data_IF_132195076002
#
_entry.id   IF_132195076002
#
_cell.length_a   1.000
_cell.length_b   1.000
_cell.length_c   1.000
_cell.angle_alpha   90.00
_cell.angle_beta   90.00
_cell.angle_gamma   90.00
#
_symmetry.space_group_name_H-M   'P 1'
#
loop_
_entity.id
_entity.type
_entity.pdbx_description
1 polymer ?
#
# COMPACT_ATOMS: atom_id res chain seq x y z
N UNK A 1 0.27 16.16 29.22
CA UNK A 1 -0.49 15.93 28.31
C UNK A 1 -1.27 14.48 28.62
N UNK A 2 -2.32 14.29 28.50
CA UNK A 2 -3.22 13.13 28.79
C UNK A 2 -3.22 12.61 27.26
N UNK A 3 -2.87 11.17 27.47
CA UNK A 3 -2.80 10.58 26.19
C UNK A 3 -3.88 10.18 26.27
N UNK A 4 -4.36 10.27 24.65
CA UNK A 4 -5.74 9.87 24.38
C UNK A 4 -5.99 8.37 23.68
N UNK A 5 -6.02 7.80 24.96
CA UNK A 5 -6.31 5.89 25.03
C UNK A 5 -7.27 5.81 24.22
N UNK A 6 -7.34 5.14 22.95
CA UNK A 6 -8.24 4.70 22.13
C UNK A 6 -9.62 3.94 22.92
N UNK A 7 -10.64 4.60 22.60
CA UNK A 7 -11.91 4.09 22.58
C UNK A 7 -12.00 2.92 21.81
N UNK A 8 -13.25 1.73 22.75
CA UNK A 8 -13.61 0.55 22.32
C UNK A 8 -14.31 1.15 20.45
N UNK A 9 -15.02 2.26 21.00
CA UNK A 9 -16.47 3.42 20.28
C UNK A 9 -14.89 3.34 18.52
N UNK A 10 -14.07 3.67 19.00
CA UNK A 10 -13.00 4.35 17.81
C UNK A 10 -12.23 3.20 17.26
N UNK A 11 -11.96 1.84 17.74
CA UNK A 11 -11.59 0.25 17.02
C UNK A 11 -12.60 0.13 16.51
N UNK A 12 -13.92 0.39 16.64
CA UNK A 12 -15.34 -0.38 16.05
C UNK A 12 -15.41 0.46 14.53
N UNK A 13 -15.08 1.92 14.43
CA UNK A 13 -14.93 2.82 13.33
C UNK A 13 -13.71 2.38 12.93
N UNK A 14 -12.53 2.41 13.16
CA UNK A 14 -11.36 1.79 12.14
C UNK A 14 -11.37 0.68 11.25
N UNK A 15 -12.08 -0.38 12.42
CA UNK A 15 -12.21 -1.59 11.42
C UNK A 15 -13.40 -1.83 10.38
N UNK A 16 -14.65 -0.72 10.64
CA UNK A 16 -15.75 -0.88 9.70
C UNK A 16 -14.79 0.21 8.45
N UNK A 17 -13.51 0.82 8.89
CA UNK A 17 -13.50 1.72 7.50
C UNK A 17 -12.95 1.02 6.95
N UNK A 18 -11.74 -0.24 7.60
CA UNK A 18 -11.11 -0.94 6.87
C UNK A 18 -12.02 -2.09 5.80
N UNK A 19 -12.74 -2.92 6.67
CA UNK A 19 -13.82 -3.02 6.52
C UNK A 19 -14.53 -2.77 4.70
N UNK A 20 -14.77 -1.40 5.12
CA UNK A 20 -15.35 -0.84 3.65
C UNK A 20 -14.24 -0.50 2.71
N UNK A 21 -12.89 -0.09 3.07
CA UNK A 21 -11.98 -0.54 2.35
C UNK A 21 -11.53 -1.69 1.48
N UNK A 22 -11.67 -2.50 2.13
CA UNK A 22 -11.65 -4.10 1.54
C UNK A 22 -13.00 -4.43 1.10
N UNK A 23 -14.07 -3.93 0.23
CA UNK A 23 -15.25 -4.20 0.21
C UNK A 23 -14.94 -3.38 -1.06
N UNK A 24 -14.33 -1.87 -1.15
CA UNK A 24 -14.13 -1.48 -2.44
C UNK A 24 -12.57 -2.02 -2.89
N UNK A 25 -11.49 -2.64 -2.85
CA UNK A 25 -10.72 -3.46 -2.99
C UNK A 25 -11.13 -4.88 -3.79
N UNK A 26 -12.37 -5.15 -3.10
CA UNK A 26 -13.14 -6.58 -3.99
C UNK A 26 -13.56 -6.07 -5.30
N UNK A 27 -14.04 -4.95 -5.37
CA UNK A 27 -14.38 -4.10 -6.64
C UNK A 27 -13.63 -4.19 -7.81
N UNK A 28 -12.13 -3.68 -7.31
CA UNK A 28 -11.07 -3.30 -7.94
C UNK A 28 -10.32 -4.58 -8.04
N UNK A 29 -10.35 -6.00 -7.59
CA UNK A 29 -9.38 -7.20 -8.13
C UNK A 29 -9.08 -7.47 -9.29
N UNK A 30 -9.73 -6.78 -10.19
CA UNK A 30 -9.53 -7.45 -11.70
C UNK A 30 -8.63 -6.03 -12.05
N UNK A 31 -8.88 -4.75 -11.77
CA UNK A 31 -7.84 -3.25 -12.08
C UNK A 31 -6.32 -4.07 -11.72
N UNK A 32 -5.47 -3.66 -12.82
CA UNK A 32 -4.14 -3.90 -13.00
C UNK A 32 -3.95 -2.70 -13.89
N UNK A 33 -2.92 -1.31 -13.88
CA UNK A 33 -2.33 -0.72 -14.39
C UNK A 33 -1.10 -1.61 -15.27
N UNK A 34 -1.34 -0.83 -16.50
CA UNK A 34 -0.44 -1.58 -17.64
C UNK A 34 0.90 -1.24 -17.01
N UNK A 35 1.17 0.04 -16.39
CA UNK A 35 2.37 0.36 -15.99
C UNK A 35 3.20 -0.52 -14.95
N UNK A 36 2.53 -1.38 -14.17
CA UNK A 36 2.72 -2.23 -13.51
C UNK A 36 3.50 -3.31 -14.04
N UNK A 37 3.33 -3.54 -15.30
CA UNK A 37 4.03 -4.95 -15.73
C UNK A 37 5.42 -4.39 -16.62
N UNK A 38 5.81 -3.19 -16.34
CA UNK A 38 7.59 -2.65 -16.47
C UNK A 38 7.82 -3.26 -15.28
N UNK A 39 7.40 -2.72 -13.66
CA UNK A 39 7.86 -3.36 -12.71
C UNK A 39 7.97 -5.11 -12.72
N UNK A 40 6.97 -5.56 -13.24
CA UNK A 40 7.07 -7.71 -13.28
C UNK A 40 8.01 -7.55 -14.34
N UNK A 41 8.13 -7.14 -15.30
CA UNK A 41 9.42 -7.52 -16.13
C UNK A 41 11.04 -7.20 -15.32
N UNK A 42 11.16 -6.15 -15.23
CA UNK A 42 12.81 -6.53 -13.86
C UNK A 42 12.32 -7.49 -12.97
N UNK A 43 11.27 -7.40 -12.50
CA UNK A 43 11.48 -8.59 -11.22
C UNK A 43 11.52 -10.19 -11.56
N UNK A 44 10.88 -10.28 -13.11
CA UNK A 44 10.91 -11.68 -13.66
C UNK A 44 12.43 -11.18 -13.80
N UNK A 45 13.06 -11.00 -14.38
CA UNK A 45 14.33 -10.84 -15.02
C UNK A 45 15.45 -11.29 -13.64
N UNK A 46 15.02 -10.68 -12.95
CA UNK A 46 16.05 -10.34 -11.79
C UNK A 46 15.85 -11.53 -11.01
N UNK A 47 14.56 -11.86 -11.04
CA UNK A 47 14.55 -13.60 -10.44
C UNK A 47 15.07 -14.72 -11.08
N UNK A 48 15.00 -14.55 -12.54
CA UNK A 48 15.89 -15.71 -13.62
C UNK A 48 17.34 -15.58 -13.30
N UNK A 49 17.40 -14.64 -12.85
CA UNK A 49 19.65 -14.26 -12.59
C UNK A 49 20.20 -13.30 -13.96
N UNK A 50 18.88 -12.74 -14.81
CA UNK A 50 19.91 -11.87 -16.27
C UNK A 50 19.62 -10.37 -15.17
N UNK A 51 19.65 -10.19 -13.83
CA UNK A 51 19.57 -8.83 -13.04
C UNK A 51 18.43 -8.07 -13.22
N UNK A 52 18.24 -6.93 -12.58
CA UNK A 52 17.49 -6.06 -12.70
C UNK A 52 17.31 -5.08 -13.90
N UNK A 53 17.17 -5.79 -14.90
CA UNK A 53 17.95 -5.07 -16.42
C UNK A 53 15.92 -5.33 -17.25
N UNK A 54 15.26 -4.37 -18.27
CA UNK A 54 14.19 -4.68 -19.19
C UNK A 54 14.55 -5.85 -20.35
N UNK A 55 15.56 -5.30 -20.95
CA UNK A 55 15.91 -6.65 -21.76
C UNK A 55 17.47 -7.71 -21.53
N UNK A 56 17.44 -8.64 -21.58
CA UNK A 56 18.59 -9.51 -20.96
C UNK A 56 19.69 -8.85 -21.97
N UNK A 57 20.82 -8.44 -21.37
CA UNK A 57 21.87 -8.06 -22.52
C UNK A 57 22.48 -6.33 -22.35
N UNK A 58 21.18 -5.54 -22.09
CA UNK A 58 21.36 -4.39 -21.96
C UNK A 58 20.93 -3.98 -20.43
N UNK A 59 22.17 -3.27 -20.05
CA UNK A 59 22.04 -2.56 -18.66
C UNK A 59 21.58 -1.62 -18.63
N UNK A 60 20.23 -1.08 -18.26
CA UNK A 60 19.40 0.24 -17.99
C UNK A 60 18.63 -0.20 -17.13
N UNK A 61 18.61 0.98 -16.25
CA UNK A 61 17.70 1.35 -14.92
C UNK A 61 16.82 1.89 -15.80
N UNK A 62 15.34 0.96 -15.80
CA UNK A 62 14.05 1.95 -16.27
C UNK A 62 12.84 2.08 -15.31
N UNK A 63 13.03 1.42 -13.91
CA UNK A 63 12.19 1.47 -12.93
C UNK A 63 12.27 2.59 -12.23
N UNK A 64 11.27 2.89 -11.09
CA UNK A 64 10.89 4.26 -10.59
C UNK A 64 11.20 3.75 -9.15
N UNK A 65 10.75 2.62 -8.81
CA UNK A 65 10.30 1.94 -7.78
C UNK A 65 11.12 0.41 -7.54
N UNK A 66 12.49 0.79 -7.11
CA UNK A 66 13.77 -0.12 -6.80
C UNK A 66 13.09 -1.46 -5.78
N UNK A 67 12.73 -0.60 -4.19
CA UNK A 67 12.00 -1.62 -3.24
C UNK A 67 10.93 -2.58 -4.07
N UNK A 68 10.52 -2.05 -4.97
CA UNK A 68 9.22 -2.72 -5.16
C UNK A 68 9.71 -3.90 -6.36
N UNK A 69 10.66 -3.58 -7.18
CA UNK A 69 10.90 -4.62 -7.94
C UNK A 69 11.44 -5.65 -6.98
N UNK A 70 12.28 -5.35 -6.38
CA UNK A 70 13.14 -5.78 -5.30
C UNK A 70 12.25 -7.07 -4.54
N UNK A 71 10.82 -6.87 -4.06
CA UNK A 71 10.07 -7.70 -3.36
C UNK A 71 9.12 -8.51 -4.08
N UNK A 72 8.74 -7.71 -5.02
CA UNK A 72 8.10 -8.82 -6.48
C UNK A 72 9.36 -9.84 -7.01
N UNK A 73 10.81 -9.55 -7.18
CA UNK A 73 11.47 -10.94 -7.87
C UNK A 73 11.61 -11.74 -6.76
N UNK A 74 11.89 -11.26 -5.37
CA UNK A 74 11.68 -12.03 -3.93
C UNK A 74 11.05 -12.85 -4.04
N UNK A 75 9.36 -12.38 -4.13
CA UNK A 75 7.87 -13.36 -4.49
C UNK A 75 8.28 -14.09 -5.84
N UNK A 76 8.72 -13.57 -7.15
CA UNK A 76 8.52 -14.94 -8.13
C UNK A 76 9.72 -15.92 -8.32
N UNK A 77 10.78 -15.70 -7.37
CA UNK A 77 11.68 -16.63 -7.35
C UNK A 77 11.04 -18.11 -6.32
N UNK A 78 10.17 -17.59 -5.72
CA UNK A 78 9.35 -18.48 -4.83
C UNK A 78 8.40 -19.00 -5.17
N UNK A 79 7.82 -18.62 -6.90
CA UNK A 79 6.94 -19.10 -7.06
C UNK A 79 5.29 -18.74 -7.22
N UNK A 80 5.28 -17.23 -6.75
CA UNK A 80 4.39 -16.47 -6.80
C UNK A 80 3.70 -15.91 -7.73
N UNK A 81 2.53 -15.86 -8.48
CA UNK A 81 2.06 -15.12 -9.50
C UNK A 81 2.59 -13.67 -8.97
N UNK A 82 3.15 -12.37 -9.77
CA UNK A 82 3.46 -10.91 -9.50
C UNK A 82 2.04 -10.36 -9.42
N UNK A 83 0.77 -10.58 -9.94
CA UNK A 83 -0.02 -10.27 -10.24
C UNK A 83 -0.81 -9.86 -8.94
N UNK A 84 -1.02 -11.19 -8.57
CA UNK A 84 -1.77 -11.60 -7.04
C UNK A 84 -1.29 -11.32 -5.83
N UNK A 85 0.67 -11.49 -6.04
CA UNK A 85 1.54 -10.85 -4.88
C UNK A 85 1.36 -9.82 -5.01
N UNK A 86 1.51 -8.61 -6.14
CA UNK A 86 1.32 -7.04 -6.15
C UNK A 86 0.22 -6.62 -5.41
N UNK A 87 -0.70 -7.38 -5.81
CA UNK A 87 -2.16 -6.96 -5.41
C UNK A 87 -2.12 -7.10 -3.65
N UNK A 88 -2.18 -8.06 -3.43
CA UNK A 88 -1.84 -8.57 -2.24
C UNK A 88 -1.49 -7.55 -1.25
N UNK A 89 -0.05 -7.54 -1.41
CA UNK A 89 0.75 -6.23 -0.99
C UNK A 89 -0.05 -4.82 -0.75
N UNK A 90 -0.11 -4.42 -2.00
CA UNK A 90 -0.91 -3.12 -2.32
C UNK A 90 -1.77 -2.80 -1.28
N UNK A 91 -2.86 -4.26 -1.16
CA UNK A 91 -4.28 -3.91 -0.43
C UNK A 91 -3.95 -3.80 1.14
N UNK A 92 -2.80 -5.10 1.73
CA UNK A 92 -2.13 -4.47 3.07
C UNK A 92 -1.63 -3.59 3.42
N UNK A 93 -1.07 -2.31 2.26
CA UNK A 93 -0.41 -1.35 3.13
C UNK A 93 -1.39 -0.57 2.60
N UNK A 94 -2.47 -0.74 1.89
CA UNK A 94 -3.58 0.26 2.19
C UNK A 94 -4.03 0.23 3.45
N UNK A 95 -4.23 -0.71 4.21
CA UNK A 95 -4.80 -1.28 5.78
C UNK A 95 -3.77 -0.55 6.06
N UNK A 96 -2.26 -0.68 6.49
CA UNK A 96 -1.64 0.26 7.00
C UNK A 96 -1.22 1.09 7.27
N UNK A 97 -1.45 2.15 5.99
CA UNK A 97 -1.68 3.49 5.70
C UNK A 97 -3.13 4.30 5.87
N UNK A 98 -4.61 3.23 6.15
CA UNK A 98 -5.07 3.53 7.14
C UNK A 98 -4.94 4.10 8.75
N UNK A 99 -4.27 2.57 9.18
CA UNK A 99 -4.04 2.36 10.25
C UNK A 99 -3.02 3.76 11.01
N UNK A 100 -1.86 3.82 10.22
CA UNK A 100 -1.01 4.97 9.94
C UNK A 100 -1.79 6.44 10.25
N UNK A 101 -2.59 6.73 9.19
CA UNK A 101 -3.70 7.48 9.51
C UNK A 101 -4.29 8.02 10.82
N UNK A 102 -5.02 7.09 10.89
CA UNK A 102 -5.66 7.17 12.08
C UNK A 102 -4.45 7.51 13.38
N UNK A 103 -3.60 6.39 13.78
CA UNK A 103 -2.43 6.83 14.67
C UNK A 103 -2.49 8.65 14.65
N UNK A 104 -1.52 9.03 13.49
CA UNK A 104 -1.29 10.16 13.31
C UNK A 104 -2.17 11.22 13.33
N UNK A 105 -3.36 11.51 12.70
CA UNK A 105 -4.29 12.22 13.11
C UNK A 105 -4.90 12.44 14.31
N UNK A 106 -4.93 10.82 15.65
CA UNK A 106 -5.00 11.16 16.86
C UNK A 106 -3.99 12.31 17.56
N UNK A 107 -2.61 11.81 17.32
CA UNK A 107 -1.40 12.39 17.95
C UNK A 107 -1.86 14.02 17.70
N UNK A 108 -1.87 14.52 16.55
CA UNK A 108 -1.73 15.51 15.69
C UNK A 108 -3.22 16.50 16.08
N UNK A 109 -4.24 15.74 16.85
CA UNK A 109 -5.21 16.81 17.10
C UNK A 109 -6.17 16.27 18.20
N UNK A 110 -5.45 15.55 19.48
CA UNK A 110 -5.67 15.45 20.48
C UNK A 110 -6.86 16.11 20.87
N UNK A 111 -7.52 15.17 21.90
CA UNK A 111 -9.23 15.69 22.43
C UNK A 111 -10.11 16.14 21.26
N UNK A 112 -9.74 16.09 19.88
CA UNK A 112 -11.24 16.37 19.05
C UNK A 112 -11.04 15.26 18.58
N UNK A 113 -12.87 14.97 18.35
CA UNK A 113 -13.70 14.05 17.42
C UNK A 113 -12.91 13.74 16.02
N UNK A 114 -12.73 14.96 15.55
CA UNK A 114 -12.23 14.93 14.51
C UNK A 114 -11.15 14.12 13.93
N UNK A 115 -10.28 13.37 14.79
CA UNK A 115 -9.19 12.63 14.58
C UNK A 115 -9.48 11.42 13.52
N UNK A 116 -10.95 10.93 13.67
CA UNK A 116 -11.22 9.71 12.67
C UNK A 116 -11.69 10.08 11.18
N UNK A 117 -11.66 11.58 11.31
CA UNK A 117 -12.26 11.99 9.34
C UNK A 117 -11.25 11.38 8.46
N UNK A 118 -9.70 11.37 8.76
CA UNK A 118 -8.38 11.32 8.18
C UNK A 118 -8.73 9.63 8.21
N UNK A 119 -8.78 9.32 8.37
CA UNK A 119 -8.57 7.01 8.07
C UNK A 119 -9.81 7.02 7.38
N UNK A 120 -11.19 7.77 7.61
CA UNK A 120 -12.31 7.06 6.94
C UNK A 120 -12.24 8.33 5.33
N UNK A 121 -11.95 9.03 5.63
CA UNK A 121 -11.46 9.47 3.64
C UNK A 121 -10.95 8.61 2.71
N UNK A 122 -9.69 8.29 3.48
CA UNK A 122 -9.04 6.86 3.07
C UNK A 122 -9.92 5.98 2.11
N UNK A 123 -10.66 5.43 3.65
CA UNK A 123 -11.73 4.36 3.38
C UNK A 123 -12.81 4.16 2.47
N UNK A 124 -13.26 5.29 2.47
CA UNK A 124 -14.47 5.66 1.48
C UNK A 124 -13.60 6.49 -0.01
N UNK A 125 -12.28 6.47 0.02
CA UNK A 125 -12.14 6.66 -1.12
C UNK A 125 -12.14 5.42 -1.97
N UNK A 126 -12.69 5.63 -3.69
CA UNK A 126 -12.61 4.44 -4.59
C UNK A 126 -11.50 4.33 -5.36
N UNK A 127 -10.91 5.89 -5.08
CA UNK A 127 -9.91 5.63 -5.79
C UNK A 127 -8.66 5.06 -5.12
N UNK A 128 -8.87 5.80 -3.95
CA UNK A 128 -7.63 4.76 -2.82
C UNK A 128 -7.32 3.29 -2.81
N UNK A 129 -9.31 2.52 -3.24
CA UNK A 129 -8.73 1.26 -3.66
C UNK A 129 -8.47 0.80 -4.68
N UNK A 130 -8.68 1.84 -5.50
CA UNK A 130 -8.20 1.23 -7.35
C UNK A 130 -6.73 1.01 -7.40
N UNK A 131 -6.23 1.92 -6.40
CA UNK A 131 -4.49 2.23 -6.78
C UNK A 131 -4.03 1.23 -5.77
N UNK A 132 -4.48 1.46 -4.88
CA UNK A 132 -4.22 -0.33 -4.10
C UNK A 132 -4.23 -2.20 -4.80
N UNK A 133 -5.20 -1.67 -5.52
CA UNK A 133 -5.28 -2.89 -6.13
C UNK A 133 -4.89 -2.75 -7.92
N UNK A 134 -3.82 -1.23 -7.81
CA UNK A 134 -3.13 -1.32 -9.24
C UNK A 134 -1.81 -1.82 -9.53
N UNK A 135 -1.13 -2.80 -8.67
CA UNK A 135 0.14 -3.53 -9.08
C UNK A 135 0.93 -2.75 -8.65
N UNK A 136 0.73 -1.20 -8.79
CA UNK A 136 1.96 -0.53 -8.20
C UNK A 136 2.18 -0.56 -6.76
N UNK A 137 3.22 0.32 -6.40
CA UNK A 137 4.23 0.28 -5.10
C UNK A 137 3.14 2.12 -4.33
N UNK A 138 2.44 2.40 -5.04
CA UNK A 138 1.73 3.68 -4.86
C UNK A 138 1.16 3.56 -3.27
N UNK A 139 0.26 2.63 -3.20
CA UNK A 139 -0.50 1.87 -1.64
C UNK A 139 0.84 2.08 -0.41
N UNK A 140 2.03 1.21 -1.25
CA UNK A 140 2.98 0.79 0.16
C UNK A 140 3.40 2.49 0.32
N UNK A 141 3.90 3.44 -0.69
CA UNK A 141 4.54 4.53 -0.49
C UNK A 141 3.94 5.58 0.10
N UNK A 142 2.42 5.47 0.34
CA UNK A 142 1.87 5.92 1.14
C UNK A 142 1.67 6.31 2.14
N UNK A 143 1.41 4.29 2.72
CA UNK A 143 1.39 3.66 4.03
C UNK A 143 2.96 4.46 4.90
N UNK A 144 3.82 4.24 3.95
CA UNK A 144 5.28 4.77 4.54
C UNK A 144 5.60 6.13 5.00
N UNK A 145 5.38 6.89 3.96
CA UNK A 145 4.84 8.31 4.55
C UNK A 145 4.11 7.92 5.75
N UNK A 146 2.58 7.44 5.91
CA UNK A 146 2.35 8.25 6.97
C UNK A 146 2.98 7.56 8.08
N UNK A 147 3.42 5.99 8.01
CA UNK A 147 4.18 5.76 9.04
C UNK A 147 5.43 6.58 9.43
N UNK A 148 6.53 6.77 8.64
CA UNK A 148 7.51 8.28 8.73
C UNK A 148 6.64 9.41 9.37
N UNK A 149 5.61 9.93 8.94
CA UNK A 149 4.94 11.36 9.85
C UNK A 149 4.40 10.90 11.29
N UNK A 150 3.69 9.57 11.26
CA UNK A 150 3.25 9.21 12.80
C UNK A 150 4.87 9.09 13.55
N UNK A 151 5.68 8.53 13.32
CA UNK A 151 6.73 8.41 13.60
C UNK A 151 7.51 10.13 14.14
N UNK A 152 7.58 10.47 13.57
CA UNK A 152 8.14 11.88 13.68
C UNK A 152 7.29 13.24 14.54
N UNK A 153 5.87 12.70 14.45
CA UNK A 153 4.83 13.32 15.41
C UNK A 153 4.28 12.75 16.76
#
# INVERSE_FOLDING_TARGET
MAEVVATRRDWVIVIAAIVVFLLHCAVYLQYTVDDSLISYRFARNWAEGFGPVYNPGERVEGYTCFGWVALLAAAHRIGLDMESTSKAMGIAAGVVCILAAAALSRRLLDGRSTYLVAPLVLALSPLFAAWACSGMETALFAALIACSAWAMA
#
